data_IF_728793426037
#
_entry.id   IF_728793426037
#
_cell.length_a   1.000
_cell.length_b   1.000
_cell.length_c   1.000
_cell.angle_alpha   90.00
_cell.angle_beta   90.00
_cell.angle_gamma   90.00
#
_symmetry.space_group_name_H-M   'P 1'
#
loop_
_entity.id
_entity.type
_entity.pdbx_description
1 polymer ?
#
# COMPACT_ATOMS: atom_id res chain seq x y z
N UNK A 1 11.91 10.63 -2.99
CA UNK A 1 12.07 10.64 -2.20
C UNK A 1 12.11 8.80 -2.17
N UNK A 2 12.99 8.04 -2.08
CA UNK A 2 14.07 7.10 -2.42
C UNK A 2 13.08 6.03 -1.66
N UNK A 3 12.49 4.95 -2.89
CA UNK A 3 11.51 3.77 -2.46
C UNK A 3 12.33 3.43 -1.30
N UNK A 4 11.36 3.00 -0.14
CA UNK A 4 11.55 2.94 1.32
C UNK A 4 11.62 1.44 1.27
N UNK A 5 12.97 0.42 1.36
CA UNK A 5 13.09 -0.84 1.61
C UNK A 5 12.23 -1.39 2.46
N UNK A 6 11.62 -2.63 1.95
CA UNK A 6 10.88 -3.64 2.68
C UNK A 6 11.32 -3.66 4.04
N UNK A 7 12.37 -3.63 4.56
CA UNK A 7 12.50 -3.45 6.09
C UNK A 7 12.34 -1.95 6.65
N UNK A 8 12.79 -1.10 5.92
CA UNK A 8 12.30 0.17 6.90
C UNK A 8 10.67 0.03 7.22
N UNK A 9 10.00 -0.09 6.23
CA UNK A 9 8.32 -0.52 6.04
C UNK A 9 8.07 -1.71 7.30
N UNK A 10 8.86 -2.69 7.14
CA UNK A 10 8.50 -3.75 8.37
C UNK A 10 8.97 -3.25 9.73
N UNK A 11 10.32 -2.34 9.57
CA UNK A 11 10.76 -1.86 10.99
C UNK A 11 9.31 -0.72 11.57
N UNK A 12 8.72 -0.24 10.77
CA UNK A 12 7.56 0.71 11.15
C UNK A 12 7.05 0.22 11.61
N UNK A 13 6.11 -1.13 10.75
CA UNK A 13 5.07 -1.71 11.66
C UNK A 13 5.37 -2.58 12.64
N UNK A 14 6.41 -3.20 13.00
CA UNK A 14 6.67 -3.60 14.18
C UNK A 14 6.61 -2.77 15.01
N UNK A 15 7.41 -0.98 15.04
CA UNK A 15 7.61 -0.29 16.03
C UNK A 15 5.95 0.11 16.48
N UNK A 16 5.24 0.39 15.40
CA UNK A 16 3.85 0.49 15.43
C UNK A 16 2.66 -0.63 16.11
N UNK A 17 2.86 -2.06 15.96
CA UNK A 17 2.09 -3.21 16.29
C UNK A 17 2.62 -3.96 16.78
N UNK A 18 3.84 -4.52 16.71
CA UNK A 18 4.50 -5.38 16.78
C UNK A 18 4.58 -6.29 18.36
N UNK A 19 4.31 -5.22 19.10
CA UNK A 19 3.25 -5.51 20.88
C UNK A 19 2.09 -6.52 20.88
N UNK A 20 1.45 -6.25 19.54
CA UNK A 20 0.32 -7.17 19.49
C UNK A 20 0.38 -8.53 18.62
N UNK A 21 1.73 -9.01 18.05
CA UNK A 21 1.72 -9.58 17.35
C UNK A 21 2.73 -10.68 17.95
N UNK A 22 2.64 -11.97 18.12
CA UNK A 22 3.64 -13.38 18.30
C UNK A 22 4.80 -13.06 16.80
N UNK A 23 5.77 -13.60 17.46
CA UNK A 23 6.55 -13.68 16.40
C UNK A 23 6.52 -14.04 14.92
N UNK A 24 5.62 -15.67 15.14
CA UNK A 24 5.22 -16.40 13.91
C UNK A 24 4.59 -15.09 13.24
N UNK A 25 3.64 -14.68 13.28
CA UNK A 25 2.81 -13.15 13.05
C UNK A 25 3.85 -12.00 12.39
N UNK A 26 4.40 -11.69 13.30
CA UNK A 26 5.95 -10.75 12.99
C UNK A 26 6.45 -11.17 11.97
N UNK A 27 7.07 -12.29 11.51
CA UNK A 27 7.54 -13.14 10.19
C UNK A 27 6.40 -13.18 9.12
N UNK A 28 5.42 -13.54 8.90
CA UNK A 28 4.05 -13.54 8.52
C UNK A 28 4.03 -11.87 7.75
N UNK A 29 4.42 -10.96 8.95
CA UNK A 29 4.19 -9.52 8.27
C UNK A 29 5.23 -8.99 6.94
N UNK A 30 6.49 -9.43 8.05
CA UNK A 30 7.62 -8.94 6.93
C UNK A 30 7.56 -9.96 5.75
N UNK A 31 7.19 -11.11 5.36
CA UNK A 31 6.82 -11.40 4.32
C UNK A 31 5.70 -10.94 3.39
N UNK A 32 4.74 -10.59 3.81
CA UNK A 32 3.83 -9.92 2.98
C UNK A 32 3.88 -8.35 2.67
N UNK A 33 5.14 -7.93 3.64
CA UNK A 33 5.56 -6.26 3.39
C UNK A 33 6.60 -6.26 2.24
N UNK A 34 7.38 -7.67 2.37
CA UNK A 34 8.21 -8.13 1.15
C UNK A 34 7.63 -8.04 -0.29
N UNK A 35 6.55 -8.73 -0.20
CA UNK A 35 5.39 -8.64 -1.34
C UNK A 35 5.38 -7.51 -2.15
N UNK A 36 4.32 -6.72 -0.93
CA UNK A 36 3.65 -5.83 -1.41
C UNK A 36 4.67 -4.78 -2.14
N UNK A 37 6.28 -4.74 -1.29
CA UNK A 37 7.24 -3.60 -2.11
C UNK A 37 7.47 -4.39 -3.51
N UNK A 38 7.67 -5.42 -3.73
CA UNK A 38 7.79 -6.37 -4.87
C UNK A 38 6.89 -5.99 -5.99
N UNK A 39 5.47 -6.05 -5.92
CA UNK A 39 4.32 -6.08 -5.97
C UNK A 39 4.47 -4.36 -6.61
N UNK A 40 4.54 -3.42 -5.64
CA UNK A 40 4.88 -1.98 -6.13
C UNK A 40 5.77 -1.49 -7.44
N UNK A 41 6.79 -1.89 -7.30
CA UNK A 41 8.09 -2.05 -8.07
C UNK A 41 7.37 -2.23 -9.28
N UNK A 42 6.65 -3.57 -9.53
CA UNK A 42 6.56 -3.93 -10.81
C UNK A 42 5.16 -2.46 -11.42
N UNK A 43 4.32 -2.51 -9.97
CA UNK A 43 3.13 -1.01 -10.38
C UNK A 43 3.76 0.19 -10.94
N UNK A 44 5.18 0.56 -10.49
CA UNK A 44 6.28 1.64 -10.58
C UNK A 44 6.57 1.31 -12.37
N UNK A 45 6.65 0.33 -12.86
CA UNK A 45 7.18 -0.12 -13.98
C UNK A 45 6.31 0.01 -15.07
N UNK A 46 4.80 0.38 -15.06
CA UNK A 46 4.05 0.79 -15.73
C UNK A 46 4.08 2.61 -15.94
N UNK A 47 4.48 2.47 -17.57
CA UNK A 47 4.62 3.91 -17.61
C UNK A 47 3.00 4.16 -17.89
N UNK A 48 3.03 5.06 -17.32
CA UNK A 48 1.42 6.35 -17.83
C UNK A 48 1.67 7.12 -18.35
N UNK A 49 0.57 7.67 -19.27
CA UNK A 49 0.41 9.13 -19.70
C UNK A 49 -0.62 10.00 -19.51
N UNK A 50 -0.31 11.35 -20.01
CA UNK A 50 -1.57 11.93 -18.92
C UNK A 50 -2.70 11.61 -19.42
N UNK A 51 -3.02 10.72 -20.51
CA UNK A 51 -4.35 10.28 -20.66
C UNK A 51 -4.46 9.23 -19.98
N UNK A 52 -3.86 8.21 -19.53
CA UNK A 52 -4.31 7.44 -18.54
C UNK A 52 -4.88 7.89 -17.28
N UNK A 53 -6.44 8.23 -17.15
CA UNK A 53 -7.07 8.53 -15.69
C UNK A 53 -7.39 7.35 -14.92
N UNK A 54 -7.70 7.80 -13.88
CA UNK A 54 -7.74 6.90 -12.95
C UNK A 54 -9.56 5.74 -13.31
N UNK A 55 -9.48 4.84 -13.13
CA UNK A 55 -10.68 3.93 -13.40
C UNK A 55 -12.15 4.37 -12.50
N UNK A 56 -11.63 5.17 -11.28
CA UNK A 56 -13.00 6.22 -10.73
C UNK A 56 -12.65 7.16 -10.74
N UNK A 57 -13.53 8.29 -11.12
CA UNK A 57 -13.64 9.94 -10.98
C UNK A 57 -14.12 9.95 -9.24
N UNK A 58 -14.08 11.00 -8.48
CA UNK A 58 -14.90 11.33 -7.57
C UNK A 58 -16.06 11.95 -8.18
N UNK A 59 -17.00 11.37 -7.24
CA UNK A 59 -18.42 12.11 -7.89
C UNK A 59 -18.90 12.60 -6.83
N UNK A 60 -18.98 14.01 -6.51
CA UNK A 60 -19.79 14.22 -4.69
C UNK A 60 -21.22 13.83 -5.00
N UNK A 61 -21.70 13.69 -4.05
CA UNK A 61 -23.09 13.38 -3.46
C UNK A 61 -24.16 14.27 -3.89
N UNK A 62 -24.92 14.52 -5.21
CA UNK A 62 -25.89 15.30 -5.13
C UNK A 62 -27.09 14.77 -4.30
N UNK A 63 -28.14 15.91 -3.94
CA UNK A 63 -29.31 16.23 -3.31
C UNK A 63 -30.71 14.84 -3.66
N UNK A 64 -30.10 14.66 -5.33
CA UNK A 64 -30.70 13.87 -5.81
C UNK A 64 -30.69 12.20 -5.73
N UNK A 65 -29.82 12.21 -4.50
CA UNK A 65 -28.92 10.68 -4.77
C UNK A 65 -29.67 10.28 -3.12
N UNK A 66 -30.39 10.84 -2.55
CA UNK A 66 -29.65 10.94 -1.11
C UNK A 66 -31.36 10.76 -0.77
N UNK A 67 -32.14 10.59 -1.58
CA UNK A 67 -34.10 10.07 -1.86
C UNK A 67 -33.91 8.79 -2.14
#
# INVERSE_FOLDING_TARGET
MGAFNSNDLFSMIKASYGMRLSDDELEEVRDGVKRITELTDALRSVQLENRDEPMYWFKPYTRKELE
#
